data_IF_419054389937
#
_entry.id   IF_419054389937
#
_cell.length_a   1.000
_cell.length_b   1.000
_cell.length_c   1.000
_cell.angle_alpha   90.00
_cell.angle_beta   90.00
_cell.angle_gamma   90.00
#
_symmetry.space_group_name_H-M   'P 1'
#
loop_
_entity.id
_entity.type
_entity.pdbx_description
1 polymer ?
#
# COMPACT_ATOMS: atom_id res chain seq x y z
N UNK A 1 18.21 2.68 7.69
CA UNK A 1 18.24 3.70 8.01
C UNK A 1 16.45 3.87 7.60
N UNK A 2 15.65 4.92 7.53
CA UNK A 2 14.62 5.25 7.48
C UNK A 2 14.17 6.43 6.35
N UNK A 3 14.04 5.65 5.72
CA UNK A 3 13.56 6.16 4.33
C UNK A 3 11.96 7.26 4.29
N UNK A 4 11.54 8.21 3.84
CA UNK A 4 9.85 8.66 3.53
C UNK A 4 9.74 8.65 2.17
N UNK A 5 8.76 7.95 1.90
CA UNK A 5 8.09 9.08 0.44
C UNK A 5 6.96 9.07 0.37
N UNK A 6 6.32 9.84 -0.47
CA UNK A 6 4.89 10.15 -0.78
C UNK A 6 4.46 9.09 -1.54
N UNK A 7 2.94 8.91 -1.47
CA UNK A 7 2.30 8.35 -2.76
C UNK A 7 0.48 8.49 -2.25
N UNK A 8 0.02 8.16 -2.96
CA UNK A 8 -1.92 8.49 -3.03
C UNK A 8 -2.56 6.92 -2.70
N UNK A 9 -3.37 6.51 -2.15
CA UNK A 9 -4.38 6.01 -2.23
C UNK A 9 -5.26 6.11 -3.55
N UNK A 10 -5.62 4.88 -4.21
CA UNK A 10 -6.32 5.07 -5.17
C UNK A 10 -7.31 3.79 -5.69
N UNK A 11 -8.48 4.05 -5.83
CA UNK A 11 -9.34 3.12 -6.72
C UNK A 11 -9.11 3.12 -7.36
N UNK A 12 -10.02 1.92 -7.83
CA UNK A 12 -9.65 0.86 -9.12
C UNK A 12 -10.94 0.77 -9.98
N UNK A 13 -11.95 1.46 -9.82
CA UNK A 13 -13.00 1.75 -10.24
C UNK A 13 -13.77 -0.08 -10.34
N UNK A 14 -13.45 -0.80 -9.59
CA UNK A 14 -14.15 -2.18 -9.21
C UNK A 14 -14.17 -2.58 -7.31
N UNK A 15 -15.76 -3.09 -7.49
CA UNK A 15 -16.34 -2.85 -6.10
C UNK A 15 -16.08 -4.68 -5.53
N UNK A 16 -15.69 -4.66 -4.33
CA UNK A 16 -15.83 -5.99 -4.12
C UNK A 16 -17.25 -6.15 -3.40
N UNK A 17 -17.76 -7.46 -3.41
CA UNK A 17 -19.34 -7.77 -2.76
C UNK A 17 -19.51 -7.20 -2.09
N UNK A 18 -19.05 -6.64 -0.88
CA UNK A 18 -19.66 -5.55 -0.19
C UNK A 18 -19.84 -4.05 -0.51
N UNK A 19 -19.94 -3.85 -2.13
CA UNK A 19 -20.03 -2.87 -2.71
C UNK A 19 -18.64 -1.32 -1.65
N UNK A 20 -18.11 -2.20 -1.39
CA UNK A 20 -16.27 -1.08 -1.02
C UNK A 20 -15.25 -0.93 -2.14
N UNK A 21 -15.27 -0.16 -3.01
CA UNK A 21 -14.71 -0.40 -3.65
C UNK A 21 -12.88 -0.42 -3.65
N UNK A 22 -12.26 -1.66 -4.15
CA UNK A 22 -10.27 -1.63 -4.12
C UNK A 22 -9.74 -0.50 -4.41
N UNK A 23 -8.91 -0.84 -3.21
CA UNK A 23 -7.59 0.31 -3.30
C UNK A 23 -6.37 -0.45 -3.69
N UNK A 24 -5.63 0.75 -3.53
CA UNK A 24 -4.46 0.52 -4.18
C UNK A 24 -3.44 1.64 -3.31
N UNK A 25 -2.10 1.52 -2.79
CA UNK A 25 -1.15 2.84 -2.27
C UNK A 25 -0.26 2.50 -3.75
N UNK A 26 -0.73 4.25 -3.94
CA UNK A 26 0.40 4.10 -5.80
C UNK A 26 1.59 5.11 -5.39
N UNK A 27 2.88 4.98 -5.35
CA UNK A 27 4.02 5.47 -5.61
C UNK A 27 4.85 5.35 -6.95
N UNK A 28 4.81 6.83 -6.90
CA UNK A 28 5.64 7.42 -8.64
C UNK A 28 6.93 6.71 -8.65
N UNK A 29 7.65 6.11 -9.38
CA UNK A 29 8.23 4.98 -9.88
C UNK A 29 10.00 6.10 -9.33
N UNK A 30 9.91 7.56 -9.59
CA UNK A 30 10.67 8.54 -9.21
C UNK A 30 11.31 8.70 -8.19
N UNK A 31 10.26 8.43 -7.09
CA UNK A 31 10.50 8.54 -5.84
C UNK A 31 10.23 7.00 -4.89
N UNK A 32 10.63 5.66 -5.68
CA UNK A 32 10.06 4.67 -5.11
C UNK A 32 11.66 3.88 -5.22
N UNK A 33 12.87 4.75 -5.38
CA UNK A 33 14.18 3.94 -4.88
C UNK A 33 14.23 3.15 -3.16
N UNK A 34 13.26 3.91 -2.65
CA UNK A 34 13.62 3.51 -0.82
C UNK A 34 12.81 1.78 -0.84
N UNK A 35 11.46 1.74 -1.65
CA UNK A 35 10.83 0.63 -1.77
C UNK A 35 11.40 -0.51 -2.43
N UNK A 36 11.37 -1.65 -1.65
CA UNK A 36 11.49 -3.36 -2.29
C UNK A 36 11.12 -3.65 -3.42
N UNK A 37 11.06 -3.15 -4.66
CA UNK A 37 10.11 -3.67 -5.78
C UNK A 37 10.72 -3.95 -7.05
N UNK A 38 10.31 -4.77 -7.88
CA UNK A 38 11.06 -5.92 -8.80
C UNK A 38 10.05 -5.95 -9.87
N UNK A 39 10.19 -5.44 -10.87
CA UNK A 39 9.68 -5.74 -12.33
C UNK A 39 8.91 -7.46 -12.51
N UNK A 40 7.75 -6.77 -13.10
CA UNK A 40 6.84 -8.77 -12.71
C UNK A 40 7.02 -8.91 -11.82
N UNK A 41 7.17 -8.84 -10.11
CA UNK A 41 7.23 -9.58 -9.18
C UNK A 41 6.39 -8.92 -7.99
N UNK A 42 5.84 -9.64 -7.79
CA UNK A 42 5.29 -9.49 -6.25
C UNK A 42 6.35 -9.65 -4.89
N UNK A 43 6.55 -8.77 -4.52
CA UNK A 43 8.13 -8.74 -3.06
C UNK A 43 7.00 -8.78 -2.08
N UNK A 44 7.10 -9.35 -1.00
CA UNK A 44 6.50 -9.85 0.06
C UNK A 44 6.84 -8.31 1.04
N UNK A 45 5.73 -7.36 1.59
CA UNK A 45 6.16 -6.59 2.72
C UNK A 45 5.63 -6.59 3.91
N UNK A 46 5.71 -6.31 4.99
CA UNK A 46 5.32 -5.69 6.33
C UNK A 46 4.44 -4.39 6.06
N UNK A 47 3.54 -4.23 5.91
CA UNK A 47 2.74 -3.07 5.81
C UNK A 47 2.15 -2.80 7.34
N UNK A 48 2.26 -1.36 7.84
CA UNK A 48 1.58 -1.00 9.21
C UNK A 48 0.79 0.31 9.23
N UNK A 49 -0.46 -0.39 9.45
CA UNK A 49 -1.22 1.23 9.24
C UNK A 49 -2.04 1.00 10.46
N UNK A 50 -1.52 2.57 11.37
CA UNK A 50 -1.78 2.63 13.04
C UNK A 50 -1.16 1.55 13.57
N UNK A 51 -1.95 0.89 14.37
CA UNK A 51 -0.76 0.00 15.11
C UNK A 51 -0.79 -1.42 14.62
N UNK A 52 -1.49 -1.87 13.59
CA UNK A 52 -1.61 -2.77 13.08
C UNK A 52 -0.53 -2.83 11.99
N UNK A 53 -0.34 -4.55 11.98
CA UNK A 53 0.62 -4.97 11.10
C UNK A 53 0.39 -6.22 9.82
N UNK A 54 0.49 -5.81 8.34
CA UNK A 54 -0.51 -6.86 7.58
C UNK A 54 1.06 -6.98 6.41
N UNK A 55 0.59 -8.35 6.43
CA UNK A 55 1.50 -9.50 5.10
C UNK A 55 0.62 -8.52 3.94
N UNK A 56 1.61 -7.91 2.78
CA UNK A 56 1.14 -7.02 1.67
C UNK A 56 2.20 -7.47 0.57
N UNK A 57 1.75 -7.47 -0.63
CA UNK A 57 2.74 -7.43 -1.74
C UNK A 57 2.81 -6.33 -2.56
N UNK A 58 3.81 -5.97 -2.64
CA UNK A 58 4.00 -4.34 -3.34
C UNK A 58 4.61 -5.44 -4.88
N UNK A 59 4.21 -4.36 -6.13
CA UNK A 59 3.99 -4.80 -7.26
C UNK A 59 4.96 -3.47 -8.28
N UNK A 60 5.56 -4.07 -9.31
CA UNK A 60 5.69 -2.97 -10.45
C UNK A 60 5.88 -3.32 -11.75
N UNK A 61 5.07 -2.87 -12.81
CA UNK A 61 5.36 -3.17 -14.20
C UNK A 61 6.13 -2.49 -14.97
N UNK A 62 6.85 -2.76 -16.36
CA UNK A 62 7.92 -1.67 -17.20
C UNK A 62 6.85 -0.85 -17.50
N UNK A 63 5.35 -0.78 -17.86
CA UNK A 63 4.34 -0.21 -18.58
C UNK A 63 3.82 1.06 -17.28
N UNK A 64 4.24 0.82 -16.47
CA UNK A 64 3.65 2.05 -15.40
C UNK A 64 4.42 2.85 -14.53
N UNK A 65 3.98 3.64 -14.44
CA UNK A 65 5.09 5.03 -13.88
C UNK A 65 5.18 4.95 -12.42
N UNK A 66 4.22 3.75 -11.82
CA UNK A 66 4.39 3.85 -9.88
C UNK A 66 4.74 1.92 -9.52
N UNK A 67 4.74 2.06 -8.62
CA UNK A 67 5.04 1.10 -7.84
C UNK A 67 3.56 0.99 -6.91
N UNK A 68 3.20 -0.29 -6.57
CA UNK A 68 1.93 -0.12 -5.70
C UNK A 68 1.81 -0.91 -4.66
N UNK A 69 1.65 -0.66 -3.55
CA UNK A 69 0.31 -1.55 -2.42
C UNK A 69 -0.32 -2.28 -2.91
N UNK A 70 -0.42 -3.68 -3.60
CA UNK A 70 -1.37 -4.32 -3.48
C UNK A 70 -2.89 -4.15 -2.17
N UNK A 71 -4.06 -4.29 -3.41
CA UNK A 71 -5.26 -4.95 -2.42
C UNK A 71 -5.33 -5.72 -1.02
N UNK A 72 -4.93 -7.02 -1.72
CA UNK A 72 -4.92 -8.08 -0.86
C UNK A 72 -4.27 -7.66 0.20
N UNK A 73 -4.27 -8.34 1.65
CA UNK A 73 -3.25 -8.52 2.63
C UNK A 73 -3.65 -9.80 3.38
N UNK A 74 -2.79 -9.72 4.11
CA UNK A 74 -3.59 -10.88 5.49
C UNK A 74 -2.92 -10.13 7.06
N UNK A 75 -3.58 -10.48 7.89
CA UNK A 75 -3.51 -9.87 9.30
C UNK A 75 -2.49 -11.12 9.95
N UNK A 76 -1.79 -10.81 11.39
CA UNK A 76 -1.29 -11.57 11.99
C UNK A 76 -1.71 -13.01 12.17
N UNK A 77 -2.94 -13.69 11.90
CA UNK A 77 -3.01 -15.15 12.33
C UNK A 77 -4.00 -15.77 10.76
N UNK A 78 -3.07 -14.94 9.71
CA UNK A 78 -3.34 -15.14 7.77
C UNK A 78 -4.68 -15.30 7.38
N UNK A 79 -5.45 -14.70 8.18
CA UNK A 79 -6.47 -14.45 7.44
C UNK A 79 -6.63 -13.04 6.90
N UNK A 80 -7.53 -13.61 5.21
CA UNK A 80 -7.59 -12.59 4.39
C UNK A 80 -7.53 -11.26 4.57
N UNK A 81 -7.88 -9.88 4.79
CA UNK A 81 -7.75 -8.66 4.40
C UNK A 81 -7.90 -7.69 3.04
N UNK A 82 -8.16 -7.04 3.06
CA UNK A 82 -8.74 -5.78 2.03
C UNK A 82 -7.93 -4.63 2.33
N UNK A 83 -7.32 -3.85 1.88
CA UNK A 83 -6.66 -3.04 1.89
C UNK A 83 -7.73 -1.61 1.89
N UNK A 84 -8.76 -1.59 1.13
CA UNK A 84 -9.73 -0.51 1.39
C UNK A 84 -10.13 -0.31 2.78
N UNK A 85 -10.97 -2.11 3.40
CA UNK A 85 -11.43 -1.40 4.70
C UNK A 85 -10.53 -1.27 5.74
N UNK A 86 -9.12 -1.21 5.84
CA UNK A 86 -8.41 -1.32 6.85
C UNK A 86 -8.06 0.45 6.60
N UNK A 87 -7.46 0.56 5.28
CA UNK A 87 -7.73 1.79 5.11
C UNK A 87 -8.95 3.24 5.88
N UNK A 88 -10.09 2.74 5.26
CA UNK A 88 -11.71 3.80 5.58
C UNK A 88 -11.22 3.51 7.25
N UNK A 89 -11.15 2.50 7.82
CA UNK A 89 -11.26 2.12 9.64
C UNK A 89 -10.01 2.64 10.02
N UNK A 90 -9.46 3.40 9.43
CA UNK A 90 -7.75 4.54 10.00
C UNK A 90 -7.89 5.42 9.13
N UNK A 91 -9.66 6.21 9.16
CA UNK A 91 -9.95 7.49 8.45
C UNK A 91 -9.03 7.81 7.17
N UNK A 92 -8.47 6.96 6.30
CA UNK A 92 -7.73 7.25 5.16
C UNK A 92 -9.29 7.27 3.88
N UNK A 93 -8.86 8.33 3.27
CA UNK A 93 -9.95 8.50 1.91
C UNK A 93 -8.97 7.66 0.62
N UNK A 94 -9.82 7.77 -0.25
CA UNK A 94 -9.76 7.72 -1.71
C UNK A 94 -9.30 9.12 -2.08
N UNK A 95 -8.31 8.61 -3.37
CA UNK A 95 -7.49 10.01 -3.75
C UNK A 95 -6.58 11.17 -2.80
N UNK A 96 -6.48 10.06 -1.21
CA UNK A 96 -5.84 11.36 -0.40
C UNK A 96 -4.12 11.04 -0.66
N UNK A 97 -3.34 11.80 -0.14
CA UNK A 97 -2.18 11.75 0.14
C UNK A 97 -1.76 11.11 1.48
N UNK A 98 -0.63 10.33 1.22
CA UNK A 98 -0.09 10.02 2.64
C UNK A 98 1.45 10.02 2.31
N UNK A 99 2.20 9.58 3.34
CA UNK A 99 3.88 9.27 3.71
C UNK A 99 3.74 7.85 4.14
N UNK A 100 4.44 7.37 3.28
CA UNK A 100 5.57 6.19 3.45
C UNK A 100 6.53 6.14 3.98
N UNK A 101 6.75 6.23 5.55
CA UNK A 101 8.10 5.55 6.36
C UNK A 101 8.65 4.16 5.80
N UNK A 102 9.50 4.30 5.18
CA UNK A 102 10.50 2.60 4.37
C UNK A 102 11.75 2.55 5.56
N UNK A 103 11.49 0.75 6.14
CA UNK A 103 13.15 0.42 6.89
C UNK A 103 12.57 -0.73 5.73
N UNK A 104 13.51 -1.04 4.59
CA UNK A 104 13.33 -2.18 4.07
C UNK A 104 11.95 -2.80 3.85
N UNK A 105 12.02 -3.63 4.30
CA UNK A 105 10.37 -4.32 4.11
C UNK A 105 9.43 -3.69 4.96
N UNK A 106 10.05 -3.42 6.02
CA UNK A 106 9.05 -2.87 7.14
C UNK A 106 8.34 -1.35 6.66
N UNK A 107 7.05 -1.41 6.01
CA UNK A 107 6.73 -0.26 5.74
C UNK A 107 5.87 0.75 6.63
N UNK A 108 5.83 1.58 6.82
CA UNK A 108 4.54 2.54 7.83
C UNK A 108 3.54 3.55 7.01
N UNK A 109 2.72 3.33 6.87
CA UNK A 109 1.76 4.67 6.55
C UNK A 109 1.26 5.69 7.28
N UNK A 110 1.29 7.20 6.99
CA UNK A 110 0.60 8.01 7.83
C UNK A 110 0.34 8.77 6.74
N UNK A 111 -0.87 9.83 7.53
CA UNK A 111 -1.13 10.81 7.17
C UNK A 111 -0.27 11.72 6.27
N UNK A 112 -0.06 13.00 5.69
CA UNK A 112 0.76 14.03 4.58
C UNK A 112 -0.10 14.88 5.38
N UNK A 113 0.33 15.38 6.52
CA UNK A 113 0.21 16.14 7.27
C UNK A 113 1.08 17.88 6.45
#
# INVERSE_FOLDING_TARGET
MTEKVRGYIRGLSQEYTDGVERQEIWISKKDADPLPHKNKMRIPIKLHIGDESFDAGIRSTQNTEYVWICPDMRDSRDKKIRLAHVLGGKGFSKNQKIVLKVNGKNIRISHDT
#
